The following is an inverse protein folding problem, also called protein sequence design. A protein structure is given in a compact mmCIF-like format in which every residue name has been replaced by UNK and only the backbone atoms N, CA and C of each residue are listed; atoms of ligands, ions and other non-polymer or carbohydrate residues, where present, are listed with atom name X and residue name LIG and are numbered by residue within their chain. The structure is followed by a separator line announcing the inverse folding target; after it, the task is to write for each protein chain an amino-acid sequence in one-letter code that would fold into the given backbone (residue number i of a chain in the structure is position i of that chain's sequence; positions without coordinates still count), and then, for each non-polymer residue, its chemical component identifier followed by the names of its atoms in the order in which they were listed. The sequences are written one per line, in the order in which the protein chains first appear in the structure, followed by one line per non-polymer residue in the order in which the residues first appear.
data_IF_690184199744
#
_entry.id   IF_690184199744
#
_cell.length_a   1.000
_cell.length_b   1.000
_cell.length_c   1.000
_cell.angle_alpha   90.00
_cell.angle_beta   90.00
_cell.angle_gamma   90.00
#
_symmetry.space_group_name_H-M   'P 1'
#
loop_
_entity.id
_entity.type
_entity.pdbx_description
1 polymer ?
#
# COMPACT_ATOMS: atom_id res chain seq x y z
N UNK A 1 17.43 -8.57 -11.47
CA UNK A 1 17.57 -8.65 -10.10
C UNK A 1 16.50 -8.00 -9.73
N UNK A 2 15.73 -7.83 -8.64
CA UNK A 2 14.26 -7.25 -7.99
C UNK A 2 15.01 -6.56 -6.54
N UNK A 3 15.99 -5.75 -6.56
CA UNK A 3 16.45 -5.27 -5.49
C UNK A 3 15.78 -4.58 -4.67
N UNK A 4 14.34 -4.30 -4.65
CA UNK A 4 13.56 -3.14 -3.67
C UNK A 4 12.26 -4.12 -3.52
N UNK A 5 12.00 -5.69 -3.26
CA UNK A 5 11.02 -6.19 -2.46
C UNK A 5 11.49 -7.03 -1.31
N UNK A 6 10.78 -6.54 -0.08
CA UNK A 6 10.90 -7.33 0.86
C UNK A 6 9.26 -7.90 1.57
N UNK A 7 9.41 -8.98 1.70
CA UNK A 7 7.79 -9.64 1.19
C UNK A 7 6.76 -8.76 0.70
N UNK A 8 7.00 -9.35 -0.48
CA UNK A 8 5.89 -9.27 -1.49
C UNK A 8 5.69 -7.51 -1.66
N UNK A 9 5.94 -6.34 -0.29
CA UNK A 9 6.11 -5.03 -0.57
C UNK A 9 7.11 -4.33 -1.68
N UNK A 10 6.95 -3.90 -2.60
CA UNK A 10 7.56 -3.00 -3.45
C UNK A 10 8.07 -1.53 -2.87
N UNK A 11 9.60 -1.51 -2.25
CA UNK A 11 9.59 -0.32 -1.23
C UNK A 11 10.63 0.53 -2.30
N UNK A 12 10.63 0.79 -3.05
CA UNK A 12 11.11 1.61 -4.35
C UNK A 12 10.77 3.39 -3.88
N UNK A 13 9.53 3.59 -2.62
CA UNK A 13 9.35 5.10 -1.85
C UNK A 13 9.28 4.63 -0.52
N UNK A 14 9.51 5.74 0.15
CA UNK A 14 9.17 5.67 1.70
C UNK A 14 7.61 5.07 2.39
N UNK A 15 7.08 4.43 2.64
CA UNK A 15 6.01 4.46 3.87
C UNK A 15 5.77 5.77 4.61
N UNK A 16 4.26 5.67 4.68
CA UNK A 16 3.99 6.83 5.72
C UNK A 16 4.00 5.96 6.88
N UNK A 17 4.65 7.25 7.93
CA UNK A 17 4.14 6.46 9.64
C UNK A 17 3.27 5.68 9.85
N UNK A 18 3.43 4.85 9.97
CA UNK A 18 2.27 3.91 10.90
C UNK A 18 1.89 2.92 9.71
N UNK A 19 2.35 3.21 8.37
CA UNK A 19 1.78 2.42 7.26
C UNK A 19 2.10 1.40 6.96
N UNK A 20 3.71 0.78 7.21
CA UNK A 20 3.93 -0.05 6.99
C UNK A 20 3.30 -1.58 7.46
N UNK A 21 3.03 -1.34 8.58
CA UNK A 21 2.06 -2.58 9.55
C UNK A 21 1.04 -2.82 8.76
N UNK A 22 0.09 -2.01 8.01
CA UNK A 22 -1.33 -1.72 7.42
C UNK A 22 -0.73 -2.86 6.30
N UNK A 23 0.56 -2.78 5.41
CA UNK A 23 0.95 -2.97 4.21
C UNK A 23 1.67 -4.51 4.30
N UNK A 24 2.34 -5.29 5.79
CA UNK A 24 2.45 -6.02 6.27
C UNK A 24 1.28 -7.27 5.90
N UNK A 25 0.14 -6.72 6.57
CA UNK A 25 -1.27 -7.35 6.55
C UNK A 25 -1.59 -8.03 5.65
N UNK A 26 -1.44 -7.07 4.38
CA UNK A 26 -1.77 -7.68 3.00
C UNK A 26 -0.79 -8.66 2.88
N UNK A 27 0.44 -8.16 2.89
CA UNK A 27 1.55 -9.35 2.24
C UNK A 27 1.31 -11.19 3.28
N UNK A 28 0.74 -10.83 4.12
CA UNK A 28 0.28 -11.91 4.69
C UNK A 28 -1.03 -13.02 3.98
N UNK A 29 -1.51 -12.45 2.97
CA UNK A 29 -2.25 -13.20 2.56
C UNK A 29 -1.81 -13.88 0.81
N UNK A 30 -2.41 -15.53 0.97
CA UNK A 30 -1.60 -16.07 0.10
C UNK A 30 -1.96 -15.84 -1.31
N UNK A 31 -3.30 -15.21 -1.70
CA UNK A 31 -3.92 -14.96 -3.04
C UNK A 31 -3.11 -13.37 -3.02
N UNK A 32 -2.64 -12.68 -2.73
CA UNK A 32 -1.90 -10.84 -2.86
C UNK A 32 -0.68 -11.89 -3.23
N UNK A 33 -0.04 -11.33 -4.33
CA UNK A 33 0.91 -11.65 -4.87
C UNK A 33 1.94 -10.15 -4.51
N UNK A 34 1.17 -9.00 -4.47
CA UNK A 34 2.11 -7.77 -4.49
C UNK A 34 1.34 -6.37 -3.86
N UNK A 35 2.14 -5.32 -3.23
CA UNK A 35 1.81 -4.49 -3.00
C UNK A 35 2.66 -3.31 -2.93
N UNK A 36 2.52 -2.53 -4.03
CA UNK A 36 3.43 -1.26 -4.18
C UNK A 36 2.73 0.04 -3.84
N UNK A 37 3.29 0.64 -3.17
CA UNK A 37 3.24 2.00 -2.20
C UNK A 37 3.00 2.77 -3.42
N UNK A 38 2.45 4.01 -3.55
CA UNK A 38 2.93 4.92 -4.55
C UNK A 38 3.72 5.61 -3.98
N UNK A 39 3.79 7.47 -4.61
CA UNK A 39 4.39 8.39 -3.76
C UNK A 39 3.17 8.89 -2.51
N UNK A 40 4.20 9.47 -1.70
CA UNK A 40 3.45 10.31 -0.72
C UNK A 40 2.92 11.49 -0.55
N UNK A 41 1.96 11.85 -0.63
CA UNK A 41 1.50 13.47 -0.92
C UNK A 41 1.43 13.88 0.19
N UNK A 42 1.67 15.21 0.75
CA UNK A 42 1.69 15.86 1.55
C UNK A 42 -0.59 16.54 2.15
N UNK A 43 -0.88 15.96 3.20
CA UNK A 43 -2.14 16.25 3.50
C UNK A 43 -2.60 17.32 4.94
N UNK A 44 -3.46 18.08 5.05
CA UNK A 44 -3.45 18.76 6.44
C UNK A 44 -4.36 18.39 7.48
N UNK A 45 -5.32 16.97 7.26
CA UNK A 45 -6.37 16.34 7.96
C UNK A 45 -6.24 15.58 8.32
N UNK A 46 -5.18 14.63 8.21
CA UNK A 46 -4.78 13.57 8.85
C UNK A 46 -3.93 12.89 10.16
N UNK A 47 -4.65 12.77 11.19
CA UNK A 47 -4.04 12.31 12.37
C UNK A 47 -3.87 11.12 12.91
N UNK A 48 -4.87 9.85 12.06
CA UNK A 48 -4.88 8.44 11.98
C UNK A 48 -4.20 8.05 11.10
N UNK A 49 -3.57 6.60 11.59
CA UNK A 49 -3.69 6.15 10.29
C UNK A 49 -5.19 5.15 9.64
N UNK A 50 -5.34 5.32 8.21
CA UNK A 50 -6.66 4.57 7.86
C UNK A 50 -5.93 4.22 6.20
N UNK A 51 -6.71 3.44 5.70
CA UNK A 51 -7.47 2.47 5.32
C UNK A 51 -8.54 2.56 4.21
N UNK A 52 -8.46 3.22 3.05
CA UNK A 52 -9.79 3.77 2.34
C UNK A 52 -9.66 2.69 0.79
N UNK A 53 -10.71 1.90 0.87
CA UNK A 53 -10.76 1.28 -0.50
C UNK A 53 -11.01 2.54 -1.81
N UNK A 54 -10.30 2.35 -3.11
CA UNK A 54 -10.82 3.36 -3.95
C UNK A 54 -11.51 2.17 -4.97
N UNK A 55 -11.05 1.90 -5.67
CA UNK A 55 -11.88 0.90 -6.78
C UNK A 55 -10.75 -0.32 -6.87
N UNK A 56 -11.43 -1.39 -8.17
CA UNK A 56 -11.19 -2.65 -8.14
C UNK A 56 -10.04 -2.13 -9.35
N UNK A 57 -8.59 -2.76 -9.45
CA UNK A 57 -7.87 -2.58 -11.14
C UNK A 57 -8.05 -3.96 -11.83
N UNK A 58 -7.50 -3.90 -12.53
CA UNK A 58 -7.60 -5.23 -13.37
C UNK A 58 -7.17 -6.38 -12.72
N UNK A 59 -5.86 -5.95 -12.32
CA UNK A 59 -4.82 -7.29 -11.38
C UNK A 59 -5.20 -7.30 -9.73
N UNK A 60 -5.99 -6.87 -9.33
CA UNK A 60 -6.64 -6.35 -7.56
C UNK A 60 -7.56 -5.53 -7.29
N UNK A 61 -6.95 -4.30 -6.58
CA UNK A 61 -7.45 -3.32 -6.15
C UNK A 61 -6.60 -2.26 -5.71
N UNK A 62 -7.29 -0.80 -5.72
CA UNK A 62 -6.18 0.31 -5.02
C UNK A 62 -7.00 1.18 -3.89
N UNK A 63 -6.18 1.31 -3.00
CA UNK A 63 -6.40 1.86 -1.89
C UNK A 63 -5.86 3.08 -1.65
N UNK A 64 -6.25 4.50 -0.77
CA UNK A 64 -5.56 5.00 -0.60
C UNK A 64 -5.07 4.79 1.51
N UNK A 65 -3.50 5.16 1.47
CA UNK A 65 -3.34 4.98 2.86
C UNK A 65 -2.98 6.52 3.58
N UNK A 66 -4.01 7.15 4.39
CA UNK A 66 -3.67 7.76 5.36
C UNK A 66 -3.14 8.36 6.07
N UNK A 67 -2.13 9.07 6.97
CA UNK A 67 -1.87 9.16 8.26
C UNK A 67 -0.74 10.82 8.21
N UNK A 68 -0.68 10.64 9.57
CA UNK A 68 0.39 11.86 9.97
C UNK A 68 0.71 13.09 9.08
N UNK A 69 -0.17 13.24 8.62
CA UNK A 69 -0.78 14.67 7.64
C UNK A 69 -0.12 14.35 6.26
N UNK A 70 -0.42 12.72 5.80
CA UNK A 70 -0.12 12.66 4.08
C UNK A 70 -1.22 11.52 4.01
N UNK A 71 -0.69 11.20 2.40
CA UNK A 71 -1.62 10.51 1.81
C UNK A 71 -1.16 9.64 0.90
N UNK A 72 -0.76 8.22 1.06
CA UNK A 72 -0.32 7.44 -0.41
C UNK A 72 -0.89 6.30 -0.82
N UNK A 73 -1.32 6.53 -2.07
CA UNK A 73 -1.73 4.91 -2.98
C UNK A 73 -0.90 3.88 -2.81
N UNK A 74 -1.65 3.15 -2.45
CA UNK A 74 -1.62 1.77 -2.52
C UNK A 74 -2.31 0.86 -3.44
N UNK A 75 -1.41 -0.19 -4.55
CA UNK A 75 -2.01 -0.88 -5.00
C UNK A 75 -1.76 -2.18 -4.90
N UNK A 76 -2.74 -3.40 -4.46
CA UNK A 76 -2.68 -4.37 -3.92
C UNK A 76 -2.69 -5.03 -5.65
N UNK A 77 -2.05 -5.82 -6.05
CA UNK A 77 -1.91 -7.04 -6.80
C UNK A 77 -2.34 -8.38 -6.72
N UNK A 78 -3.73 -9.34 -7.03
CA UNK A 78 -3.51 -10.28 -6.38
C UNK A 78 -3.45 -11.80 -7.77
N UNK A 79 -3.27 -12.95 -7.44
CA UNK A 79 -3.38 -13.77 -8.31
C UNK A 79 -4.51 -13.63 -9.13
N UNK A 80 -4.46 -13.89 -10.37
CA UNK A 80 -5.30 -14.40 -10.98
C UNK A 80 -6.33 -15.87 -10.48
N UNK A 81 -7.39 -15.96 -10.87
CA UNK A 81 -8.08 -17.36 -10.46
C UNK A 81 -8.70 -18.23 -11.63
#
# INVERSE_FOLDING_TARGET
MMKYRFNKIKREHSIIDGGLRVLQEFAKAEDIVSVIPGPIKPSRSFTKTELTFQYKTETGEKYLLKGHGAVQEVFVVRKET
#
